data_IF_775681678983
#
_entry.id   IF_775681678983
#
_cell.length_a   1.000
_cell.length_b   1.000
_cell.length_c   1.000
_cell.angle_alpha   90.00
_cell.angle_beta   90.00
_cell.angle_gamma   90.00
#
_symmetry.space_group_name_H-M   'P 1'
#
loop_
_entity.id
_entity.type
_entity.pdbx_description
1 polymer ?
#
# COMPACT_ATOMS: atom_id res chain seq x y z
N UNK A 1 4.24 -0.38 -18.23
CA UNK A 1 3.22 -1.28 -17.02
C UNK A 1 1.71 -0.81 -17.57
N UNK A 2 1.46 -2.30 -17.83
CA UNK A 2 -0.19 -1.93 -18.07
C UNK A 2 -1.14 -1.25 -16.47
N UNK A 3 -1.58 -0.19 -16.74
CA UNK A 3 -2.86 0.08 -15.60
C UNK A 3 -4.03 -1.11 -14.90
N UNK A 4 -3.32 -1.78 -14.30
CA UNK A 4 -4.45 -2.30 -13.72
C UNK A 4 -6.27 -2.41 -13.65
N UNK A 5 -6.36 -1.05 -13.21
CA UNK A 5 -7.67 -0.88 -12.70
C UNK A 5 -8.24 0.28 -13.56
N UNK A 6 -7.43 0.64 -14.55
CA UNK A 6 -7.70 1.49 -15.75
C UNK A 6 -9.61 1.33 -16.50
N UNK A 7 -9.68 0.17 -16.45
CA UNK A 7 -11.14 -0.55 -16.86
C UNK A 7 -11.74 -1.52 -16.24
N UNK A 8 -11.41 -1.73 -14.82
CA UNK A 8 -11.47 -2.95 -13.90
C UNK A 8 -12.20 -2.88 -12.64
N UNK A 9 -12.45 -3.66 -12.34
CA UNK A 9 -13.06 -3.70 -10.72
C UNK A 9 -12.55 -5.54 -10.10
N UNK A 10 -12.17 -4.84 -8.89
CA UNK A 10 -11.70 -6.43 -8.16
C UNK A 10 -12.32 -6.63 -6.88
N UNK A 11 -13.16 -8.02 -7.02
CA UNK A 11 -13.76 -8.43 -5.87
C UNK A 11 -12.91 -9.46 -4.70
N UNK A 12 -13.30 -9.16 -3.51
CA UNK A 12 -12.70 -10.22 -3.01
C UNK A 12 -14.00 -10.29 -2.15
N UNK A 13 -14.09 -11.81 -1.46
CA UNK A 13 -14.61 -12.17 0.06
C UNK A 13 -14.23 -13.30 0.50
N UNK A 14 -13.63 -12.55 1.86
CA UNK A 14 -13.23 -13.45 2.77
C UNK A 14 -14.29 -14.26 3.49
N UNK A 15 -14.88 -15.46 3.38
CA UNK A 15 -16.20 -16.15 3.93
C UNK A 15 -16.05 -15.65 5.51
N UNK A 16 -17.40 -15.30 6.18
CA UNK A 16 -17.85 -14.92 7.00
C UNK A 16 -16.84 -13.80 8.14
N UNK A 17 -16.34 -12.93 6.83
CA UNK A 17 -15.77 -12.37 7.70
C UNK A 17 -16.71 -10.53 6.96
N UNK A 18 -15.65 -10.53 5.31
CA UNK A 18 -16.44 -9.05 4.90
C UNK A 18 -16.18 -9.47 3.08
N UNK A 19 -16.76 -8.40 3.14
CA UNK A 19 -16.54 -8.36 1.40
C UNK A 19 -15.76 -6.87 0.45
N UNK A 20 -14.62 -6.74 0.30
CA UNK A 20 -14.21 -5.95 -0.77
C UNK A 20 -14.31 -5.80 -1.93
N UNK A 21 -14.33 -4.53 -2.63
CA UNK A 21 -14.28 -4.63 -4.21
C UNK A 21 -13.34 -3.26 -4.11
N UNK A 22 -12.70 -2.92 -5.40
CA UNK A 22 -11.61 -1.93 -5.20
C UNK A 22 -11.26 -1.81 -7.09
N UNK A 23 -11.48 -0.39 -7.18
CA UNK A 23 -11.70 0.04 -8.90
C UNK A 23 -10.45 1.22 -9.11
N UNK A 24 -10.34 1.47 -9.95
CA UNK A 24 -9.70 3.15 -9.81
C UNK A 24 -10.47 4.06 -9.41
N UNK A 25 -11.16 4.00 -8.93
CA UNK A 25 -12.13 5.79 -8.43
C UNK A 25 -11.91 5.86 -6.51
N UNK A 26 -12.00 3.79 -6.35
CA UNK A 26 -11.99 3.88 -4.93
C UNK A 26 -12.63 2.28 -4.42
N UNK A 27 -13.20 2.33 -3.44
CA UNK A 27 -13.13 0.84 -2.78
C UNK A 27 -14.65 1.42 -1.87
N UNK A 28 -15.26 0.15 -1.68
CA UNK A 28 -16.37 -0.75 -0.88
C UNK A 28 -15.78 -1.82 -0.08
N UNK A 29 -16.17 -2.09 1.47
CA UNK A 29 -15.92 -2.34 2.29
C UNK A 29 -17.14 -2.63 3.06
N UNK A 30 -17.58 -3.85 3.23
CA UNK A 30 -18.87 -4.75 3.81
C UNK A 30 -18.13 -5.85 4.69
N UNK A 31 -18.17 -5.60 5.97
CA UNK A 31 -18.65 -6.92 7.04
C UNK A 31 -19.76 -7.48 6.84
N UNK A 32 -19.43 -8.69 7.39
CA UNK A 32 -20.71 -9.48 7.02
C UNK A 32 -21.64 -9.50 8.18
N UNK A 33 -21.54 -9.59 9.39
CA UNK A 33 -22.25 -8.77 10.25
C UNK A 33 -22.86 -7.41 10.39
N UNK A 34 -22.75 -6.65 9.10
CA UNK A 34 -22.79 -5.09 9.10
C UNK A 34 -22.29 -4.31 9.87
N UNK A 35 -21.26 -4.65 10.74
CA UNK A 35 -20.35 -3.75 11.99
C UNK A 35 -20.20 -2.27 11.36
N UNK A 36 -19.16 -2.93 10.34
CA UNK A 36 -18.76 -1.77 9.38
C UNK A 36 -18.96 -1.96 8.05
N UNK A 37 -19.26 -0.66 7.61
CA UNK A 37 -19.61 -0.41 5.88
C UNK A 37 -19.16 0.65 5.64
N UNK A 38 -17.82 0.83 4.89
CA UNK A 38 -16.70 1.72 4.83
C UNK A 38 -17.15 1.74 3.48
N UNK A 39 -17.38 2.95 2.56
CA UNK A 39 -17.06 3.74 0.80
C UNK A 39 -16.32 4.61 1.22
N UNK A 40 -14.89 4.58 0.31
CA UNK A 40 -13.83 5.44 0.11
C UNK A 40 -13.26 5.87 -1.05
N UNK A 41 -13.77 7.49 -1.61
CA UNK A 41 -13.15 7.58 -2.79
C UNK A 41 -11.51 8.14 -2.60
N UNK A 42 -10.73 7.97 -3.41
CA UNK A 42 -9.31 8.02 -4.04
C UNK A 42 -8.93 9.36 -3.76
N UNK A 43 -10.26 10.44 -4.68
CA UNK A 43 -10.16 11.85 -5.07
C UNK A 43 -9.77 12.46 -3.43
N UNK A 44 -10.88 11.81 -2.43
CA UNK A 44 -10.94 12.29 -0.82
C UNK A 44 -9.47 11.51 -0.22
N UNK A 45 -8.62 10.51 -0.75
CA UNK A 45 -7.33 10.58 0.08
C UNK A 45 -6.07 10.89 -0.01
N UNK A 46 -5.69 11.59 0.88
CA UNK A 46 -4.10 12.64 0.58
C UNK A 46 -3.20 11.31 0.88
N UNK A 47 -3.76 10.34 2.08
CA UNK A 47 -2.07 9.29 2.45
C UNK A 47 -3.19 8.58 2.87
N UNK A 48 -2.13 7.44 2.98
CA UNK A 48 -2.05 5.95 3.34
C UNK A 48 -1.70 5.55 5.03
N UNK A 49 -2.06 5.03 5.59
CA UNK A 49 -1.53 4.14 7.03
C UNK A 49 -1.95 3.32 6.95
N UNK A 50 -0.74 2.25 6.77
CA UNK A 50 -0.59 0.90 7.04
C UNK A 50 0.19 -0.03 8.09
N UNK A 51 -1.02 -0.62 8.94
CA UNK A 51 -0.39 -1.50 9.76
C UNK A 51 -0.71 -2.77 9.66
N UNK A 52 0.11 -3.71 10.12
CA UNK A 52 0.00 -5.19 10.27
C UNK A 52 0.12 -5.51 11.75
N UNK A 53 -0.65 -6.17 12.40
CA UNK A 53 -0.98 -6.77 13.64
C UNK A 53 -1.45 -8.07 13.55
N UNK A 54 -0.98 -8.65 14.50
CA UNK A 54 -1.58 -10.39 14.76
C UNK A 54 -2.07 -10.54 16.34
N UNK A 55 -3.13 -10.71 16.61
CA UNK A 55 -3.91 -10.89 17.46
C UNK A 55 -4.84 -12.78 17.29
N UNK A 56 -5.77 -12.65 17.47
CA UNK A 56 -6.20 -14.23 17.02
C UNK A 56 -5.95 -14.57 15.30
N UNK A 57 -6.25 -13.63 14.66
CA UNK A 57 -5.89 -13.24 13.05
C UNK A 57 -4.82 -12.41 12.96
N UNK A 58 -4.29 -12.63 11.88
CA UNK A 58 -2.91 -11.93 11.44
C UNK A 58 -4.31 -11.24 10.37
N UNK A 59 -3.76 -10.08 10.27
CA UNK A 59 -4.72 -9.46 9.19
C UNK A 59 -3.73 -7.65 9.15
N UNK A 60 -3.72 -7.09 8.14
CA UNK A 60 -3.61 -5.66 7.91
C UNK A 60 -4.53 -4.75 7.97
N UNK A 61 -4.21 -3.48 8.15
CA UNK A 61 -5.36 -2.73 8.58
C UNK A 61 -4.50 -1.38 7.79
N UNK A 62 -5.80 -0.58 6.50
CA UNK A 62 -5.23 -0.03 5.80
C UNK A 62 -6.40 1.01 6.47
N UNK A 63 -6.07 2.40 7.01
CA UNK A 63 -6.26 3.95 7.53
C UNK A 63 -6.42 5.00 6.20
N UNK A 64 -6.97 5.47 5.95
CA UNK A 64 -7.21 6.49 5.03
C UNK A 64 -7.32 7.87 5.52
N UNK A 65 -6.51 8.80 4.95
CA UNK A 65 -6.44 9.92 6.00
C UNK A 65 -6.85 11.30 4.65
N UNK A 66 -7.51 11.70 5.69
CA UNK A 66 -7.74 13.04 4.24
C UNK A 66 -6.81 14.36 4.16
N UNK A 67 -7.04 15.68 4.18
CA UNK A 67 -6.07 16.90 3.62
C UNK A 67 -5.39 17.39 5.51
N UNK A 68 -6.47 16.83 6.37
CA UNK A 68 -5.73 17.39 8.09
C UNK A 68 -4.99 16.01 8.14
N UNK A 69 -4.48 14.96 7.57
CA UNK A 69 -3.56 13.83 8.25
C UNK A 69 -4.67 13.02 9.01
N UNK A 70 -6.29 13.36 9.24
CA UNK A 70 -6.79 12.91 10.23
C UNK A 70 -7.51 11.82 9.37
N UNK A 71 -7.29 10.34 9.80
CA UNK A 71 -7.71 9.07 9.63
C UNK A 71 -9.51 8.98 9.53
N UNK A 72 -9.96 9.12 8.28
CA UNK A 72 -11.41 9.37 8.14
C UNK A 72 -12.06 8.35 8.14
N UNK A 73 -11.55 7.21 7.12
CA UNK A 73 -11.95 5.64 7.30
C UNK A 73 -10.80 4.39 7.62
N UNK A 74 -11.16 3.41 8.10
CA UNK A 74 -10.15 2.68 8.23
C UNK A 74 -10.61 1.34 7.75
N UNK A 75 -10.57 -0.13 7.15
CA UNK A 75 -11.09 -1.12 7.15
C UNK A 75 -9.61 -2.17 7.20
N UNK A 76 -9.99 -3.61 7.85
CA UNK A 76 -9.46 -4.78 8.01
C UNK A 76 -9.01 -5.24 6.64
N UNK A 77 -7.79 -5.68 5.95
CA UNK A 77 -7.71 -6.72 4.97
C UNK A 77 -6.68 -7.60 4.75
N UNK A 78 -7.04 -9.02 4.06
CA UNK A 78 -5.89 -9.97 4.09
C UNK A 78 -5.95 -10.93 5.78
N UNK A 79 -7.37 -10.73 6.23
CA UNK A 79 -7.22 -11.31 7.36
C UNK A 79 -7.37 -13.02 7.03
N UNK A 80 -6.70 -13.86 7.91
CA UNK A 80 -6.46 -14.92 7.85
C UNK A 80 -6.24 -15.59 9.26
N UNK A 81 -6.60 -17.29 8.89
CA UNK A 81 -6.63 -17.69 10.93
C UNK A 81 -4.88 -17.76 11.04
N UNK A 82 -4.99 -17.46 12.26
CA UNK A 82 -3.62 -17.50 12.94
C UNK A 82 -2.97 -18.97 12.50
N UNK A 83 -3.39 -20.08 12.46
CA UNK A 83 -2.84 -21.34 12.03
C UNK A 83 -2.58 -21.32 10.74
N UNK A 84 -2.98 -20.68 9.63
CA UNK A 84 -2.97 -20.45 8.23
C UNK A 84 -1.93 -19.69 8.01
N UNK A 85 -1.73 -18.74 8.68
CA UNK A 85 -0.99 -17.25 8.35
C UNK A 85 0.58 -17.93 8.62
N UNK A 86 1.13 -18.94 8.66
CA UNK A 86 2.15 -19.88 8.28
C UNK A 86 2.25 -20.50 6.92
N UNK A 87 0.81 -20.56 6.69
CA UNK A 87 0.98 -21.39 5.38
C UNK A 87 1.07 -19.98 4.60
N UNK A 88 -0.14 -19.08 4.70
CA UNK A 88 -0.33 -18.09 3.86
C UNK A 88 1.06 -17.31 3.17
N UNK A 89 2.15 -17.44 3.68
CA UNK A 89 3.45 -16.79 3.60
C UNK A 89 2.71 -14.73 3.60
N UNK A 90 3.58 -14.21 2.59
CA UNK A 90 3.21 -12.79 3.08
C UNK A 90 2.33 -12.37 1.48
N UNK A 91 1.30 -13.08 1.39
CA UNK A 91 0.01 -12.76 0.07
C UNK A 91 -0.83 -11.91 0.91
N UNK A 92 -0.53 -10.88 0.82
CA UNK A 92 -0.96 -9.58 1.20
C UNK A 92 -1.88 -9.19 -0.18
N UNK A 93 -2.46 -10.00 -1.27
CA UNK A 93 -3.30 -9.39 -2.38
C UNK A 93 -4.16 -8.56 -1.97
N UNK A 94 -5.06 -8.19 -0.90
CA UNK A 94 -6.10 -7.37 -1.11
C UNK A 94 -5.26 -5.79 -0.95
N UNK A 95 -4.30 -6.12 0.39
CA UNK A 95 -3.79 -4.50 0.38
C UNK A 95 -3.21 -3.96 -0.75
N UNK A 96 -2.21 -4.84 -1.84
CA UNK A 96 -1.46 -4.92 -2.63
C UNK A 96 -2.37 -3.96 -3.42
N UNK A 97 -3.55 -4.45 -3.84
CA UNK A 97 -4.45 -4.61 -4.72
C UNK A 97 -5.05 -2.62 -4.87
N UNK A 98 -5.50 -2.54 -2.93
CA UNK A 98 -5.66 -0.94 -2.85
C UNK A 98 -4.46 0.04 -3.33
N UNK A 99 -3.38 -0.38 -2.64
CA UNK A 99 -2.17 0.17 -3.24
C UNK A 99 -1.55 0.83 -4.46
N UNK A 100 -2.16 -0.41 -4.91
CA UNK A 100 -1.51 0.04 -6.77
C UNK A 100 -2.98 0.69 -7.06
N UNK A 101 -4.22 0.15 -6.80
CA UNK A 101 -5.63 1.07 -7.52
C UNK A 101 -5.68 2.52 -6.76
N UNK A 102 -4.78 2.95 -5.63
CA UNK A 102 -4.79 3.88 -5.20
C UNK A 102 -3.44 5.13 -5.99
N UNK A 103 -2.53 4.39 -6.18
CA UNK A 103 -1.01 4.71 -6.39
C UNK A 103 -1.92 5.14 -8.05
N UNK A 104 -2.23 4.61 -8.65
CA UNK A 104 -3.08 4.63 -10.24
C UNK A 104 -4.03 5.73 -9.96
N UNK A 105 -4.79 5.56 -9.65
CA UNK A 105 -5.70 7.33 -8.84
C UNK A 105 -4.68 8.30 -9.01
N UNK A 106 -3.85 8.34 -8.55
CA UNK A 106 -3.28 9.72 -8.42
C UNK A 106 -2.18 10.31 -8.99
N UNK A 107 -1.48 8.90 -9.44
CA UNK A 107 -0.36 9.71 -10.72
C UNK A 107 -0.83 9.45 -12.13
N UNK A 108 -2.28 9.12 -12.37
CA UNK A 108 -3.08 9.79 -13.75
C UNK A 108 -2.90 8.68 -14.85
N UNK A 109 -2.75 9.39 -15.89
CA UNK A 109 -2.27 8.73 -17.11
C UNK A 109 -0.82 8.46 -17.39
N UNK A 110 -0.59 9.91 -16.94
CA UNK A 110 1.15 9.66 -17.10
C UNK A 110 2.34 8.36 -15.78
N UNK A 111 1.22 7.89 -15.54
CA UNK A 111 2.03 6.55 -14.93
C UNK A 111 1.85 5.65 -15.42
N UNK A 112 3.10 5.01 -16.07
CA UNK A 112 4.89 4.67 -15.40
C UNK A 112 5.65 5.56 -16.27
N UNK A 113 5.04 5.97 -17.57
CA UNK A 113 5.85 6.78 -18.85
C UNK A 113 6.76 7.93 -18.69
N UNK A 114 6.82 8.07 -17.49
CA UNK A 114 8.20 9.31 -16.63
C UNK A 114 8.11 9.56 -15.56
N UNK A 115 8.93 8.73 -15.42
CA UNK A 115 9.66 8.34 -13.54
C UNK A 115 10.12 9.70 -13.06
N UNK A 116 10.59 10.28 -14.23
CA UNK A 116 11.44 11.83 -13.91
C UNK A 116 10.46 12.57 -13.51
N UNK A 117 9.65 12.65 -13.91
CA UNK A 117 8.69 13.37 -13.84
C UNK A 117 7.72 13.29 -12.09
N UNK A 118 7.98 12.41 -11.66
CA UNK A 118 7.04 12.21 -10.45
C UNK A 118 7.46 12.98 -9.34
N UNK A 119 6.92 13.31 -8.84
CA UNK A 119 7.26 14.05 -7.45
C UNK A 119 6.18 13.75 -6.39
N UNK A 120 7.02 12.70 -4.93
CA UNK A 120 6.12 12.11 -4.16
C UNK A 120 6.61 12.17 -2.95
N UNK A 121 6.14 13.16 -1.78
CA UNK A 121 6.69 13.60 -0.54
C UNK A 121 6.48 12.28 0.29
N UNK A 122 6.89 11.51 0.51
CA UNK A 122 6.09 10.10 1.81
C UNK A 122 6.73 10.65 2.94
N UNK A 123 5.64 11.27 3.58
CA UNK A 123 6.28 11.14 5.04
C UNK A 123 5.66 10.04 6.16
N UNK A 124 6.95 9.30 6.46
CA UNK A 124 6.44 8.49 7.68
C UNK A 124 6.06 9.36 9.35
N UNK A 125 5.24 8.99 10.02
CA UNK A 125 5.14 9.81 10.90
C UNK A 125 6.29 9.17 12.59
N UNK A 126 7.34 8.43 12.26
CA UNK A 126 8.08 8.63 13.13
C UNK A 126 9.31 9.04 13.12
N UNK A 127 9.25 10.32 13.59
CA UNK A 127 10.73 11.04 13.96
C UNK A 127 10.68 11.86 12.97
N UNK A 128 9.34 12.55 11.76
CA UNK A 128 10.07 13.33 10.91
C UNK A 128 10.46 12.57 9.63
N UNK A 129 10.85 11.73 9.47
CA UNK A 129 11.62 11.21 8.33
C UNK A 129 10.89 10.74 7.51
N UNK A 130 11.19 11.82 6.38
CA UNK A 130 10.06 11.29 5.11
C UNK A 130 11.29 10.83 4.13
N UNK A 131 10.95 10.27 2.59
CA UNK A 131 11.55 10.03 1.82
C UNK A 131 10.56 10.66 0.77
N UNK A 132 11.42 11.58 -0.06
CA UNK A 132 10.99 12.41 -0.86
C UNK A 132 11.53 11.82 -2.41
N UNK A 133 10.84 12.00 -3.39
CA UNK A 133 10.92 11.20 -5.03
C UNK A 133 10.80 12.49 -5.55
N UNK A 134 11.85 13.44 -6.29
CA UNK A 134 11.89 14.34 -6.56
C UNK A 134 12.90 14.56 -7.98
N UNK A 135 12.43 14.72 -9.40
CA UNK A 135 12.91 14.93 -10.45
C UNK A 135 13.33 13.09 -10.88
N UNK A 136 13.20 11.83 -10.47
CA UNK A 136 13.54 10.57 -10.30
C UNK A 136 14.48 10.42 -9.53
N UNK A 137 14.64 11.11 -8.31
CA UNK A 137 15.61 10.89 -7.54
C UNK A 137 15.01 10.75 -6.32
N UNK A 138 15.47 9.81 -5.37
CA UNK A 138 14.82 9.07 -4.24
C UNK A 138 16.07 9.85 -3.07
N UNK A 139 15.29 10.62 -2.17
CA UNK A 139 15.95 11.22 -1.44
C UNK A 139 15.49 10.71 0.27
N UNK A 140 16.43 10.05 0.70
CA UNK A 140 15.59 9.77 2.30
C UNK A 140 16.93 10.71 3.24
N UNK A 141 16.82 10.53 4.49
CA UNK A 141 17.64 11.44 5.60
C UNK A 141 18.99 11.28 5.08
N UNK A 142 19.55 10.55 4.94
CA UNK A 142 21.17 10.06 4.96
C UNK A 142 22.03 9.57 3.48
N UNK A 143 20.40 9.02 2.72
CA UNK A 143 20.61 8.04 1.27
C UNK A 143 20.07 8.84 0.21
N UNK A 144 20.61 8.97 -1.46
CA UNK A 144 19.83 9.39 -2.23
C UNK A 144 20.18 8.65 -3.50
N UNK A 145 19.11 8.20 -4.29
CA UNK A 145 19.32 7.10 -5.41
C UNK A 145 18.37 7.60 -6.74
N UNK A 146 19.14 7.38 -7.25
CA UNK A 146 18.38 7.76 -9.01
C UNK A 146 17.47 6.78 -9.10
N UNK A 147 16.27 6.96 -9.33
CA UNK A 147 15.41 5.56 -9.65
C UNK A 147 15.64 4.26 -11.07
N UNK A 148 16.54 4.94 -11.60
CA UNK A 148 16.90 4.36 -12.88
C UNK A 148 18.20 3.66 -12.43
N UNK A 149 18.90 4.17 -11.27
CA UNK A 149 19.88 3.30 -10.64
C UNK A 149 19.15 1.57 -9.83
N UNK A 150 17.89 1.63 -9.29
CA UNK A 150 17.37 0.89 -9.27
C UNK A 150 17.13 -0.58 -9.79
N UNK A 151 17.71 -2.00 -9.30
CA UNK A 151 17.47 -2.89 -10.03
C UNK A 151 16.47 -3.61 -9.14
N UNK A 152 16.30 -3.60 -7.80
CA UNK A 152 15.71 -4.51 -7.11
C UNK A 152 15.74 -4.01 -5.76
N UNK A 153 14.14 -4.12 -5.73
CA UNK A 153 13.08 -4.01 -4.32
C UNK A 153 13.13 -5.18 -3.48
N UNK A 154 13.47 -5.29 -2.34
CA UNK A 154 12.81 -5.98 -1.61
C UNK A 154 12.32 -5.65 -0.01
N UNK A 155 11.25 -6.48 0.25
CA UNK A 155 11.04 -5.80 1.46
C UNK A 155 11.18 -7.28 2.52
N UNK A 156 11.21 -7.23 3.75
CA UNK A 156 12.02 -8.06 4.76
C UNK A 156 10.89 -7.18 5.96
N UNK A 157 10.34 -8.47 6.61
CA UNK A 157 9.93 -8.15 8.30
C UNK A 157 10.80 -9.23 9.24
N UNK A 158 10.94 -8.55 10.38
CA UNK A 158 11.33 -9.92 11.07
C UNK A 158 10.30 -9.73 12.40
N UNK A 159 9.33 -9.47 12.25
CA UNK A 159 8.13 -9.74 13.15
C UNK A 159 8.11 -8.21 13.89
N UNK A 160 8.60 -7.59 13.54
CA UNK A 160 8.63 -6.08 14.78
C UNK A 160 9.22 -5.01 14.02
N UNK A 161 9.88 -5.23 12.85
CA UNK A 161 9.96 -4.36 11.67
C UNK A 161 9.90 -4.72 10.34
N UNK A 162 9.64 -3.98 9.59
CA UNK A 162 9.56 -4.01 7.90
C UNK A 162 10.72 -2.95 7.59
N UNK A 163 11.48 -3.56 6.36
CA UNK A 163 12.45 -3.04 5.73
C UNK A 163 11.99 -2.93 4.16
N UNK A 164 12.00 -1.79 3.43
CA UNK A 164 12.30 -1.91 2.32
C UNK A 164 13.73 -1.58 2.15
N UNK A 165 14.10 -2.57 1.59
CA UNK A 165 15.27 -2.15 0.80
C UNK A 165 15.85 -2.11 -0.82
N UNK A 166 16.13 -1.32 -1.07
CA UNK A 166 16.57 -0.61 -2.37
C UNK A 166 17.84 -1.34 -2.93
N UNK A 167 18.15 -1.88 -3.80
CA UNK A 167 19.20 -2.41 -4.31
C UNK A 167 20.28 -1.70 -5.80
N UNK A 168 21.03 -1.00 -5.98
CA UNK A 168 21.52 -0.47 -7.90
C UNK A 168 22.26 -1.99 -8.57
N UNK A 169 21.95 -3.23 -7.63
CA UNK A 169 22.53 -4.08 -8.22
C UNK A 169 21.57 -5.87 -8.68
N UNK A 170 21.31 -6.29 -9.16
CA UNK A 170 20.21 -7.52 -9.03
C UNK A 170 21.11 -8.51 -8.13
N UNK A 171 22.08 -8.79 -7.91
CA UNK A 171 22.86 -9.60 -7.30
C UNK A 171 22.99 -9.23 -6.08
N UNK A 172 22.58 -9.38 -4.72
CA UNK A 172 23.14 -8.88 -3.31
C UNK A 172 24.16 -9.21 -3.06
N UNK A 173 24.39 -7.56 -2.61
CA UNK A 173 25.83 -7.43 -2.38
C UNK A 173 25.86 -7.73 -0.34
N UNK A 174 26.68 -8.63 -0.02
CA UNK A 174 26.68 -8.55 1.34
C UNK A 174 27.22 -7.14 1.67
#
# INVERSE_FOLDING_TARGET
>A
MKRQFAQGELHFEVPNKYRLSVNGEGLSYRTKNGTKDVDVKFSEVKGLFLSNYCNQNQHYQVAFRNDEWKTFAEIDTDVTDRRDAAIAGNNIIETKSILIAFAESKLGEEFPNNLDALNLDVCFTFKEKGVRLEGGVLRGAKHQMNLSELKRVKCVSNGTLSYLSLYKSEKGGF
#
